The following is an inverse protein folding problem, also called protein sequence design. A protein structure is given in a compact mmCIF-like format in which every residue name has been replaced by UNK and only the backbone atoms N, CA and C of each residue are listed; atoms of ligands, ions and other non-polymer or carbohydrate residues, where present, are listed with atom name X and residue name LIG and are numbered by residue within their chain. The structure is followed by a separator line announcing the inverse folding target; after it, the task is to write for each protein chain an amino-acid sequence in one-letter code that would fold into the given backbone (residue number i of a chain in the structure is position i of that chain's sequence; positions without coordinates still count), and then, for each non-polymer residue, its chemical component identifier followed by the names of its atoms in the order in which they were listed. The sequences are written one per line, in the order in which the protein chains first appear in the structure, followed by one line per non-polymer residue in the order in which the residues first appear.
data_IF_192314988576
#
_entry.id   IF_192314988576
#
_cell.length_a   1.000
_cell.length_b   1.000
_cell.length_c   1.000
_cell.angle_alpha   90.00
_cell.angle_beta   90.00
_cell.angle_gamma   90.00
#
_symmetry.space_group_name_H-M   'P 1'
#
loop_
_entity.id
_entity.type
_entity.pdbx_description
1 polymer ?
#
# COMPACT_ATOMS: atom_id res chain seq x y z
N UNK A 1 -25.32 11.39 -18.16
CA UNK A 1 -25.71 11.16 -16.80
C UNK A 1 -25.63 12.52 -16.38
N UNK A 2 -26.16 13.37 -15.88
CA UNK A 2 -26.38 14.95 -15.44
C UNK A 2 -25.52 15.15 -14.27
N UNK A 3 -24.20 15.25 -13.90
CA UNK A 3 -23.02 15.58 -13.18
C UNK A 3 -23.33 16.72 -12.38
N UNK A 4 -24.73 17.00 -13.12
CA UNK A 4 -25.02 18.55 -12.09
C UNK A 4 -26.17 18.40 -10.81
N UNK A 5 -26.42 17.04 -10.67
CA UNK A 5 -27.26 17.00 -9.65
C UNK A 5 -26.91 15.86 -8.18
N UNK A 6 -25.89 16.33 -7.86
CA UNK A 6 -24.83 15.81 -7.14
C UNK A 6 -25.21 17.02 -5.75
N UNK A 7 -25.37 17.49 -4.76
CA UNK A 7 -26.17 18.08 -3.87
C UNK A 7 -25.13 19.05 -3.28
N UNK A 8 -24.83 19.77 -3.54
CA UNK A 8 -23.65 20.54 -3.13
C UNK A 8 -23.87 21.45 -1.61
N UNK A 9 -23.09 20.48 -0.44
CA UNK A 9 -23.31 20.81 0.77
C UNK A 9 -22.97 22.46 0.76
N UNK A 10 -23.83 23.19 1.98
CA UNK A 10 -23.76 24.65 1.87
C UNK A 10 -22.11 24.94 2.31
N UNK A 11 -21.70 25.64 1.87
CA UNK A 11 -20.64 26.57 2.34
C UNK A 11 -20.56 26.73 3.88
N UNK A 12 -19.27 25.97 4.54
CA UNK A 12 -19.51 26.55 5.35
C UNK A 12 -18.74 27.43 6.08
N UNK A 13 -19.10 28.15 7.08
CA UNK A 13 -18.88 29.33 7.69
C UNK A 13 -17.24 29.42 7.79
N UNK A 14 -16.90 30.94 7.64
CA UNK A 14 -15.26 30.44 8.59
C UNK A 14 -15.00 30.31 10.08
N UNK A 15 -15.85 30.30 10.66
CA UNK A 15 -16.29 30.02 12.23
C UNK A 15 -16.00 28.83 12.49
N UNK A 16 -17.25 27.82 11.51
CA UNK A 16 -17.19 26.22 11.72
C UNK A 16 -15.63 26.19 10.88
N UNK A 17 -15.26 26.34 10.13
CA UNK A 17 -13.75 26.43 9.50
C UNK A 17 -12.82 26.38 10.57
N UNK A 18 -12.79 27.37 11.33
CA UNK A 18 -11.74 27.85 12.55
C UNK A 18 -11.85 26.28 13.51
N UNK A 19 -13.20 26.26 13.62
CA UNK A 19 -13.56 25.45 14.99
C UNK A 19 -12.95 24.04 14.44
N UNK A 20 -13.69 23.47 12.94
CA UNK A 20 -13.17 22.61 12.90
C UNK A 20 -10.92 22.01 12.67
N UNK A 21 -10.42 23.28 12.33
CA UNK A 21 -9.36 23.17 11.98
C UNK A 21 -9.08 23.01 13.57
N UNK A 22 -9.31 24.12 14.21
CA UNK A 22 -8.75 23.64 15.65
C UNK A 22 -8.72 21.85 16.76
N UNK A 23 -9.73 21.86 16.15
CA UNK A 23 -9.90 20.28 16.19
C UNK A 23 -9.09 19.04 15.40
N UNK A 24 -8.53 19.21 14.61
CA UNK A 24 -8.33 18.56 13.62
C UNK A 24 -6.85 19.23 13.74
N UNK A 25 -6.01 19.53 14.05
CA UNK A 25 -4.87 20.27 14.31
C UNK A 25 -4.13 18.85 14.89
N UNK A 26 -4.58 18.29 15.89
CA UNK A 26 -4.00 17.41 17.18
C UNK A 26 -4.08 15.76 16.00
N UNK A 27 -4.69 15.34 15.56
CA UNK A 27 -4.85 14.44 14.18
C UNK A 27 -3.86 14.25 13.56
N UNK A 28 -3.57 16.10 12.94
CA UNK A 28 -2.55 15.95 11.93
C UNK A 28 -1.45 16.08 12.48
N UNK A 29 -0.85 15.86 13.68
CA UNK A 29 0.26 15.91 13.68
C UNK A 29 0.93 14.57 13.53
N UNK A 30 0.29 13.62 13.58
CA UNK A 30 0.58 12.28 13.21
C UNK A 30 1.00 12.07 12.07
N UNK A 31 0.39 12.61 11.15
CA UNK A 31 1.27 11.86 9.61
C UNK A 31 2.11 13.30 9.30
N UNK A 32 2.58 14.14 10.20
CA UNK A 32 3.75 14.98 10.21
C UNK A 32 4.59 14.38 11.18
N UNK A 33 4.55 13.77 11.87
CA UNK A 33 5.41 12.79 12.80
C UNK A 33 6.08 11.55 12.12
N UNK A 34 5.24 10.91 11.11
CA UNK A 34 5.72 10.10 10.23
C UNK A 34 6.32 10.43 8.92
N UNK A 35 6.56 11.69 8.83
CA UNK A 35 7.07 12.11 7.21
C UNK A 35 8.17 12.50 7.86
N UNK A 36 8.14 13.54 8.80
CA UNK A 36 9.27 13.92 9.18
C UNK A 36 10.14 12.72 9.73
N UNK A 37 9.80 11.98 10.26
CA UNK A 37 10.30 10.81 10.90
C UNK A 37 11.66 9.87 9.78
N UNK A 38 10.47 9.65 8.92
CA UNK A 38 11.26 9.02 7.64
C UNK A 38 12.01 9.76 6.65
N UNK A 39 11.92 11.04 6.19
CA UNK A 39 12.15 11.85 5.54
C UNK A 39 13.67 12.11 6.10
N UNK A 40 13.52 12.57 7.26
CA UNK A 40 15.05 13.16 7.95
C UNK A 40 15.70 11.69 8.37
N UNK A 41 15.39 10.18 7.72
CA UNK A 41 16.25 9.35 8.78
C UNK A 41 16.35 9.29 10.76
N UNK A 42 15.27 9.55 10.93
CA UNK A 42 15.47 10.35 12.74
C UNK A 42 14.93 8.57 13.09
N UNK A 43 14.47 7.96 12.19
CA UNK A 43 13.60 6.51 12.85
C UNK A 43 13.47 6.06 10.90
N UNK A 44 13.28 4.52 11.63
CA UNK A 44 12.94 3.42 10.60
C UNK A 44 11.45 3.53 10.29
N UNK A 45 10.85 2.92 9.16
CA UNK A 45 9.41 3.07 9.05
C UNK A 45 8.49 2.24 10.48
N UNK A 46 9.47 1.43 10.70
CA UNK A 46 8.87 0.83 11.55
C UNK A 46 8.71 1.08 12.85
N UNK A 47 9.69 2.16 13.39
CA UNK A 47 9.82 2.95 14.72
C UNK A 47 8.82 4.35 14.73
N UNK A 48 9.00 4.56 13.48
CA UNK A 48 8.01 5.73 13.22
C UNK A 48 6.31 5.05 13.42
N UNK A 49 6.26 3.58 12.89
CA UNK A 49 4.78 3.25 13.37
C UNK A 49 4.42 3.21 14.50
N UNK A 50 5.57 2.77 15.07
CA UNK A 50 4.92 2.47 16.65
C UNK A 50 5.30 4.23 17.73
N UNK A 51 5.64 4.91 17.35
CA UNK A 51 5.38 5.97 17.75
C UNK A 51 4.19 7.17 17.28
N UNK A 52 3.62 6.42 16.36
CA UNK A 52 2.32 7.20 15.64
C UNK A 52 1.00 6.05 16.16
N UNK A 53 1.33 5.19 16.62
CA UNK A 53 0.33 4.21 17.30
C UNK A 53 0.07 4.70 18.90
N UNK A 54 1.00 4.97 19.59
CA UNK A 54 1.44 5.34 20.72
C UNK A 54 0.73 6.65 20.95
N UNK A 55 1.05 7.66 20.12
CA UNK A 55 0.64 8.77 19.69
C UNK A 55 -1.09 8.87 19.53
N UNK A 56 -1.28 8.09 18.59
CA UNK A 56 -2.91 7.54 18.49
C UNK A 56 -3.64 7.08 19.74
N UNK A 57 -2.84 6.56 20.59
CA UNK A 57 -3.73 5.72 21.42
C UNK A 57 -3.70 6.62 22.35
N UNK A 58 -2.42 7.69 23.27
CA UNK A 58 -2.36 8.69 23.82
C UNK A 58 -3.26 9.26 23.52
N UNK A 59 -3.22 10.12 22.68
CA UNK A 59 -4.67 11.27 21.93
C UNK A 59 -6.03 10.67 22.61
N UNK A 60 -6.17 9.20 21.91
CA UNK A 60 -7.82 8.78 22.20
C UNK A 60 -8.09 8.52 23.53
N UNK A 61 -6.65 7.99 24.39
CA UNK A 61 -7.35 7.92 25.73
C UNK A 61 -7.38 9.27 26.66
N UNK A 62 -6.00 10.01 26.47
CA UNK A 62 -6.25 11.23 27.50
C UNK A 62 -6.56 12.22 27.02
N UNK A 63 -7.01 12.95 25.56
CA UNK A 63 -7.50 13.96 25.25
C UNK A 63 -9.12 13.60 24.92
N UNK A 64 -9.32 12.91 23.85
CA UNK A 64 -10.65 12.02 23.15
C UNK A 64 -11.61 11.57 24.64
N UNK A 65 -10.95 10.58 25.75
CA UNK A 65 -11.25 10.43 26.45
C UNK A 65 -12.25 8.67 25.51
N UNK A 66 -12.01 8.42 24.49
CA UNK A 66 -13.37 7.85 23.55
C UNK A 66 -12.46 6.68 23.69
N UNK A 67 -12.04 5.47 23.88
CA UNK A 67 -11.29 4.12 24.24
C UNK A 67 -11.27 4.01 25.70
N UNK A 68 -11.99 3.22 26.19
CA UNK A 68 -11.87 2.15 27.75
C UNK A 68 -11.04 1.35 27.29
N UNK A 69 -10.59 0.77 28.47
CA UNK A 69 -9.67 -0.30 28.62
C UNK A 69 -10.07 -1.54 27.85
N UNK A 70 -11.47 -1.79 27.96
CA UNK A 70 -11.93 -2.93 27.33
C UNK A 70 -11.92 -3.44 25.44
N UNK A 71 -12.21 -1.88 25.29
CA UNK A 71 -12.27 -1.31 23.95
C UNK A 71 -10.65 -1.79 23.58
N UNK A 72 -9.91 -0.78 24.03
CA UNK A 72 -8.30 -1.12 24.31
C UNK A 72 -7.79 -2.66 23.81
N UNK A 73 -8.56 -3.41 24.25
CA UNK A 73 -7.95 -4.86 24.42
C UNK A 73 -8.44 -5.66 23.28
N UNK A 74 -10.07 -5.14 22.91
CA UNK A 74 -10.47 -5.62 21.35
C UNK A 74 -9.70 -5.10 20.38
N UNK A 75 -9.50 -4.18 20.58
CA UNK A 75 -8.49 -3.26 19.34
C UNK A 75 -7.13 -4.37 19.20
N UNK A 76 -6.34 -4.03 20.11
CA UNK A 76 -5.41 -4.89 20.28
C UNK A 76 -5.85 -6.51 19.43
N UNK A 77 -6.39 -7.32 20.02
CA UNK A 77 -6.65 -8.33 19.52
C UNK A 77 -6.83 -8.60 18.52
N UNK A 78 -7.87 -7.48 17.70
CA UNK A 78 -7.95 -7.52 16.18
C UNK A 78 -6.87 -7.41 15.46
N UNK A 79 -6.14 -6.17 15.79
CA UNK A 79 -4.65 -6.16 15.47
C UNK A 79 -4.08 -6.87 15.37
N UNK A 80 -3.90 -7.79 16.34
CA UNK A 80 -3.13 -8.87 16.29
C UNK A 80 -3.42 -10.33 15.26
N UNK A 81 -4.71 -10.18 15.02
CA UNK A 81 -5.25 -11.06 14.28
C UNK A 81 -4.84 -10.93 12.86
N UNK A 82 -5.29 -9.20 12.65
CA UNK A 82 -4.63 -9.04 10.83
C UNK A 82 -3.09 -9.29 10.93
N UNK A 83 -2.48 -8.69 12.20
CA UNK A 83 -1.29 -9.01 11.91
C UNK A 83 -1.04 -10.60 11.68
N UNK A 84 -1.24 -11.68 12.14
CA UNK A 84 -0.85 -12.81 12.12
C UNK A 84 -1.14 -13.11 10.38
N UNK A 85 -2.66 -13.01 10.15
CA UNK A 85 -2.90 -13.17 9.22
C UNK A 85 -1.77 -12.90 8.01
N UNK A 86 -1.92 -11.59 8.10
CA UNK A 86 -0.56 -10.31 6.70
C UNK A 86 1.08 -11.45 6.81
N UNK A 87 1.23 -11.67 8.15
CA UNK A 87 2.64 -12.30 8.38
C UNK A 87 2.81 -13.87 7.61
N UNK A 88 1.44 -14.16 8.24
CA UNK A 88 1.66 -16.20 7.57
C UNK A 88 1.26 -16.18 6.03
N UNK A 89 0.65 -14.82 5.50
CA UNK A 89 0.38 -14.68 4.10
C UNK A 89 2.04 -14.97 3.28
N UNK A 90 2.98 -13.63 4.15
CA UNK A 90 4.22 -13.03 3.80
C UNK A 90 5.08 -14.63 3.83
N UNK A 91 5.19 -15.10 5.18
CA UNK A 91 5.79 -16.41 5.01
C UNK A 91 5.51 -17.55 4.00
N UNK A 92 4.30 -17.78 3.59
CA UNK A 92 3.63 -18.45 2.86
C UNK A 92 4.22 -17.90 1.57
N UNK A 93 4.22 -16.74 1.02
CA UNK A 93 4.70 -16.13 -0.52
C UNK A 93 6.04 -16.33 -0.24
N UNK A 94 7.09 -16.37 0.55
CA UNK A 94 8.49 -16.43 0.71
C UNK A 94 8.77 -17.69 0.42
N UNK A 95 7.87 -18.85 1.21
CA UNK A 95 8.53 -20.14 0.88
C UNK A 95 7.96 -20.29 -0.68
N UNK A 96 7.53 -20.29 -1.47
CA UNK A 96 6.85 -20.58 -2.57
C UNK A 96 8.19 -19.86 -3.59
N UNK A 97 8.09 -18.45 -3.37
CA UNK A 97 9.70 -17.36 -4.09
C UNK A 97 11.12 -18.33 -3.77
N UNK A 98 10.92 -19.19 -2.75
CA UNK A 98 12.37 -19.55 -2.63
C UNK A 98 12.09 -20.66 -3.61
N UNK A 99 11.12 -21.74 -3.51
CA UNK A 99 10.91 -22.90 -4.33
C UNK A 99 11.11 -22.89 -5.79
N UNK A 100 10.32 -21.54 -6.62
CA UNK A 100 10.45 -20.94 -8.22
C UNK A 100 11.82 -20.93 -8.13
N UNK A 101 12.46 -20.07 -7.27
CA UNK A 101 14.14 -19.67 -7.50
C UNK A 101 15.27 -21.66 -7.29
N UNK A 102 14.75 -21.85 -6.65
CA UNK A 102 15.25 -23.14 -6.38
C UNK A 102 15.26 -24.83 -7.68
N UNK A 103 13.90 -24.31 -8.07
CA UNK A 103 13.32 -24.40 -9.86
C UNK A 103 13.92 -23.86 -10.74
N UNK A 104 14.83 -23.07 -10.36
CA UNK A 104 15.68 -22.02 -11.49
C UNK A 104 14.58 -21.50 -12.81
N UNK A 105 13.87 -21.24 -12.14
CA UNK A 105 12.51 -20.38 -13.09
C UNK A 105 13.06 -19.13 -13.31
N UNK A 106 13.58 -18.41 -12.80
CA UNK A 106 14.04 -16.99 -12.78
C UNK A 106 14.90 -17.56 -14.57
N UNK A 107 16.23 -18.27 -14.56
CA UNK A 107 17.19 -18.95 -15.97
C UNK A 107 16.15 -19.28 -16.83
N UNK A 108 14.86 -19.85 -16.49
CA UNK A 108 14.15 -20.28 -17.91
C UNK A 108 13.60 -19.01 -18.28
N UNK A 109 12.82 -18.09 -17.30
CA UNK A 109 12.10 -16.73 -17.96
C UNK A 109 13.52 -16.15 -18.68
N UNK A 110 14.67 -16.04 -18.14
CA UNK A 110 16.18 -15.07 -19.32
C UNK A 110 15.98 -15.88 -20.10
N UNK A 111 16.01 -17.11 -20.60
CA UNK A 111 15.57 -17.92 -21.75
C UNK A 111 14.98 -17.50 -22.63
N UNK A 112 13.94 -17.71 -22.09
CA UNK A 112 12.60 -16.77 -22.88
C UNK A 112 13.20 -15.77 -23.87
N UNK A 113 13.00 -14.49 -22.38
CA UNK A 113 13.78 -13.06 -22.77
C UNK A 113 14.44 -13.09 -23.61
N UNK A 114 15.74 -13.90 -24.02
CA UNK A 114 16.91 -13.94 -24.97
C UNK A 114 16.47 -14.15 -26.24
N UNK A 115 14.86 -14.92 -26.44
CA UNK A 115 14.64 -15.19 -27.57
C UNK A 115 13.48 -14.27 -28.20
N UNK A 116 13.06 -13.38 -27.11
CA UNK A 116 12.04 -12.27 -27.28
C UNK A 116 13.20 -10.93 -27.92
N UNK A 117 14.46 -10.83 -27.42
CA UNK A 117 15.39 -9.83 -28.36
C UNK A 117 16.00 -8.61 -27.23
N UNK A 118 15.82 -9.32 -26.49
CA UNK A 118 16.68 -8.57 -24.80
C UNK A 118 16.46 -6.57 -24.99
N UNK A 119 15.20 -6.98 -25.12
CA UNK A 119 14.76 -5.64 -24.90
C UNK A 119 14.30 -5.10 -24.01
N UNK A 120 15.95 -4.18 -22.70
CA UNK A 120 14.91 -3.70 -21.65
C UNK A 120 13.78 -3.01 -21.29
N UNK A 121 13.17 -2.15 -22.89
CA UNK A 121 12.07 -1.36 -22.31
C UNK A 121 10.76 -2.67 -22.85
N UNK A 122 10.76 -3.49 -23.49
CA UNK A 122 9.91 -4.70 -23.88
C UNK A 122 10.03 -5.70 -22.09
N UNK A 123 10.82 -5.73 -21.74
CA UNK A 123 11.13 -6.43 -20.30
C UNK A 123 9.74 -5.74 -19.23
N UNK A 124 10.06 -4.61 -19.26
CA UNK A 124 9.78 -3.32 -18.41
C UNK A 124 8.41 -3.40 -18.84
N UNK A 125 7.86 -2.91 -19.51
CA UNK A 125 6.18 -3.07 -19.69
C UNK A 125 5.49 -4.54 -19.87
N UNK A 126 6.37 -5.59 -20.23
CA UNK A 126 5.81 -6.95 -19.70
C UNK A 126 5.52 -7.28 -18.55
N UNK A 127 6.93 -6.74 -17.69
CA UNK A 127 7.16 -7.02 -15.92
C UNK A 127 6.03 -5.99 -15.39
N UNK A 128 5.31 -4.95 -15.88
CA UNK A 128 4.53 -3.92 -15.57
C UNK A 128 2.82 -4.41 -15.59
N UNK A 129 2.88 -4.87 -16.55
CA UNK A 129 1.58 -5.45 -17.47
C UNK A 129 1.28 -6.99 -15.87
N UNK A 130 2.41 -7.76 -15.98
CA UNK A 130 2.19 -8.64 -15.50
C UNK A 130 1.71 -8.47 -14.28
N UNK A 131 2.59 -7.80 -13.26
CA UNK A 131 2.62 -7.40 -11.74
C UNK A 131 1.24 -6.06 -11.65
N UNK A 132 0.67 -5.29 -12.92
CA UNK A 132 -0.97 -5.10 -12.32
C UNK A 132 -1.59 -6.19 -12.55
N UNK A 133 -1.90 -6.95 -13.61
CA UNK A 133 -2.80 -8.21 -14.02
C UNK A 133 -2.65 -8.76 -12.62
N UNK A 134 -1.70 -9.69 -11.77
CA UNK A 134 -1.01 -10.38 -10.72
C UNK A 134 -1.58 -9.40 -9.51
N UNK A 135 -1.11 -8.82 -9.57
CA UNK A 135 -1.27 -7.56 -8.27
C UNK A 135 -2.76 -7.39 -8.15
N UNK A 136 -4.00 -7.16 -9.35
CA UNK A 136 -5.14 -6.69 -9.35
C UNK A 136 -6.14 -8.03 -8.78
N UNK A 137 -5.39 -9.33 -8.84
CA UNK A 137 -6.10 -10.39 -8.56
C UNK A 137 -5.65 -10.77 -7.29
N UNK A 138 -4.58 -10.67 -6.66
CA UNK A 138 -4.00 -11.10 -5.36
C UNK A 138 -3.45 -9.77 -4.72
N UNK A 139 -3.68 -10.30 -3.34
CA UNK A 139 -2.45 -8.98 -2.45
C UNK A 139 -1.53 -8.02 -2.98
N UNK A 140 -0.86 -6.86 -2.90
CA UNK A 140 0.16 -6.49 -3.10
C UNK A 140 1.31 -7.07 -3.16
N UNK A 141 1.34 -6.59 -1.93
CA UNK A 141 3.17 -7.46 -0.69
C UNK A 141 3.17 -8.83 -1.35
N UNK A 142 2.22 -9.84 -1.28
CA UNK A 142 2.69 -11.78 -1.60
C UNK A 142 3.27 -11.51 -3.14
N UNK A 143 2.58 -10.60 -3.80
CA UNK A 143 2.72 -10.38 -5.24
C UNK A 143 4.52 -9.92 -5.64
N UNK A 144 4.73 -8.66 -5.08
CA UNK A 144 5.82 -8.48 -4.91
C UNK A 144 7.06 -9.48 -4.26
N UNK A 145 6.15 -10.22 -3.17
CA UNK A 145 7.32 -11.12 -2.64
C UNK A 145 7.81 -12.24 -3.72
N UNK A 146 6.59 -12.77 -4.21
CA UNK A 146 6.96 -13.89 -4.99
C UNK A 146 7.73 -13.76 -5.75
N UNK A 147 6.97 -12.35 -7.22
CA UNK A 147 7.52 -12.06 -8.14
C UNK A 147 9.04 -10.77 -7.93
N UNK A 148 9.19 -10.22 -7.31
CA UNK A 148 10.36 -9.50 -6.74
C UNK A 148 11.76 -10.48 -7.23
N UNK A 149 11.80 -11.74 -6.40
CA UNK A 149 13.28 -12.48 -6.30
C UNK A 149 13.31 -12.70 -7.98
N UNK A 150 12.45 -12.94 -8.73
CA UNK A 150 12.15 -13.38 -10.07
C UNK A 150 12.67 -13.22 -10.59
N UNK A 151 12.12 -11.54 -10.68
CA UNK A 151 11.99 -10.37 -12.22
C UNK A 151 13.11 -9.62 -11.39
N UNK A 152 13.87 -9.16 -10.79
CA UNK A 152 14.84 -8.53 -10.25
C UNK A 152 16.44 -8.94 -10.86
N UNK A 153 16.33 -9.97 -10.94
CA UNK A 153 17.79 -10.43 -11.51
C UNK A 153 17.51 -10.59 -12.89
N UNK A 154 16.85 -10.39 -13.68
CA UNK A 154 16.06 -10.37 -15.24
C UNK A 154 16.62 -8.81 -15.68
N UNK A 155 16.20 -8.07 -14.60
CA UNK A 155 15.97 -6.58 -15.09
C UNK A 155 17.77 -5.93 -14.74
N UNK A 156 18.06 -6.59 -13.62
CA UNK A 156 19.93 -6.35 -13.69
C UNK A 156 20.52 -6.70 -14.42
N UNK A 157 20.03 -8.18 -15.01
CA UNK A 157 21.20 -8.66 -16.29
C UNK A 157 20.78 -7.71 -17.53
N UNK A 158 19.95 -7.27 -18.01
CA UNK A 158 18.87 -6.20 -19.02
C UNK A 158 19.74 -5.04 -18.99
N UNK A 159 20.45 -4.46 -17.66
CA UNK A 159 21.16 -3.31 -17.64
C UNK A 159 20.18 -2.35 -16.92
N UNK A 160 19.03 -2.93 -16.36
CA UNK A 160 17.79 -1.84 -15.71
C UNK A 160 18.53 -1.67 -14.31
N UNK A 161 18.80 -0.40 -13.29
CA UNK A 161 18.96 -0.11 -12.39
C UNK A 161 17.89 -0.62 -11.34
N UNK A 162 18.40 -1.49 -10.25
CA UNK A 162 17.83 -2.47 -8.77
C UNK A 162 17.01 -1.17 -8.67
N UNK A 163 17.42 0.02 -8.25
CA UNK A 163 16.66 1.04 -7.37
C UNK A 163 15.16 1.43 -8.29
N UNK A 164 15.18 1.72 -9.87
CA UNK A 164 14.11 2.09 -10.53
C UNK A 164 13.48 1.05 -11.12
N UNK A 165 13.78 -0.31 -11.20
CA UNK A 165 12.60 -1.33 -11.36
C UNK A 165 12.46 -1.56 -9.86
N UNK A 166 12.35 -1.44 -8.73
CA UNK A 166 12.00 -1.07 -7.68
C UNK A 166 10.58 -0.38 -7.47
N UNK A 167 10.92 0.68 -7.92
CA UNK A 167 10.15 1.88 -7.61
C UNK A 167 8.77 1.75 -8.60
N UNK A 168 9.43 1.55 -9.87
CA UNK A 168 8.53 0.73 -11.01
C UNK A 168 7.37 -0.08 -11.06
N UNK A 169 8.11 -1.20 -10.03
CA UNK A 169 7.48 -2.27 -9.57
C UNK A 169 6.53 -1.76 -8.20
N UNK A 170 6.75 -0.71 -7.34
CA UNK A 170 6.30 -0.25 -6.02
C UNK A 170 4.90 0.31 -6.87
N UNK A 171 4.88 1.46 -7.77
CA UNK A 171 3.87 2.02 -8.40
C UNK A 171 2.77 1.45 -9.30
N UNK A 172 3.50 0.39 -10.12
CA UNK A 172 2.55 -0.76 -10.86
C UNK A 172 1.51 -1.26 -9.56
N UNK A 173 1.84 -1.72 -8.61
CA UNK A 173 1.49 -2.04 -7.29
C UNK A 173 0.18 -1.15 -6.67
N UNK A 174 0.93 0.26 -6.41
CA UNK A 174 -0.03 1.22 -6.20
C UNK A 174 -1.60 1.46 -7.00
N UNK A 175 -0.77 1.28 -8.46
CA UNK A 175 -1.98 1.38 -9.62
C UNK A 175 -3.32 0.69 -9.57
N UNK A 176 -2.75 -0.47 -9.11
CA UNK A 176 -4.11 -1.77 -8.81
C UNK A 176 -5.13 -1.45 -8.10
N UNK A 177 -5.65 -0.56 -7.43
CA UNK A 177 -6.42 -0.04 -6.38
C UNK A 177 -7.28 0.46 -7.40
N UNK A 178 -6.82 1.43 -8.41
CA UNK A 178 -8.31 1.60 -9.01
C UNK A 178 -7.79 1.06 -10.84
N UNK A 179 -7.99 -0.11 -10.45
CA UNK A 179 -7.98 -0.97 -12.00
C UNK A 179 -8.93 -2.10 -11.61
N UNK A 180 -10.26 -1.96 -12.51
CA UNK A 180 -10.82 -3.63 -12.25
C UNK A 180 -9.60 -4.52 -12.15
N UNK A 181 -10.57 -5.85 -11.03
CA UNK A 181 -11.83 -6.11 -10.46
C UNK A 181 -11.69 -5.35 -9.01
N UNK A 182 -11.07 -5.09 -8.85
CA UNK A 182 -10.83 -4.54 -7.27
C UNK A 182 -11.90 -2.95 -6.79
N UNK A 183 -11.05 -2.46 -7.69
CA UNK A 183 -12.09 -1.01 -7.46
C UNK A 183 -11.90 -0.18 -6.32
N UNK A 184 -11.35 -0.96 -5.26
CA UNK A 184 -11.05 -0.16 -3.64
C UNK A 184 -11.68 1.25 -3.80
N UNK A 185 -10.76 1.97 -4.34
CA UNK A 185 -10.79 3.34 -4.07
C UNK A 185 -12.07 3.92 -4.62
N UNK A 186 -12.78 3.41 -5.45
CA UNK A 186 -13.77 3.80 -6.39
C UNK A 186 -15.20 3.61 -5.61
N UNK A 187 -15.12 2.12 -4.98
CA UNK A 187 -16.32 1.45 -4.13
C UNK A 187 -16.47 2.71 -2.71
N UNK A 188 -15.43 2.99 -2.32
CA UNK A 188 -14.77 4.05 -1.28
C UNK A 188 -15.50 5.47 -1.71
N UNK A 189 -14.85 5.99 -3.06
CA UNK A 189 -15.48 7.04 -3.25
C UNK A 189 -16.79 7.39 -3.61
N UNK A 190 -17.84 5.74 -4.08
CA UNK A 190 -19.22 5.95 -4.21
C UNK A 190 -19.76 6.16 -2.68
N UNK A 191 -19.33 5.64 -2.18
CA UNK A 191 -19.71 5.10 -0.67
C UNK A 191 -19.69 6.49 0.42
N UNK A 192 -18.58 6.93 -0.03
CA UNK A 192 -18.53 8.66 0.81
C UNK A 192 -19.31 9.60 0.31
N UNK A 193 -19.23 9.57 -1.30
CA UNK A 193 -19.90 10.48 -2.47
C UNK A 193 -21.61 10.17 -2.52
N UNK A 194 -22.24 8.91 -1.82
CA UNK A 194 -23.20 8.85 -1.93
C UNK A 194 -24.05 8.32 -3.12
N UNK A 195 -23.02 7.99 -4.42
CA UNK A 195 -23.37 7.90 -5.74
C UNK A 195 -23.89 6.43 -5.87
N UNK A 196 -24.91 6.03 -6.49
CA UNK A 196 -24.89 4.91 -6.79
C UNK A 196 -24.16 4.29 -8.13
N UNK A 197 -23.26 3.23 -7.95
CA UNK A 197 -21.87 2.54 -8.91
C UNK A 197 -22.63 2.30 -10.21
#
# INVERSE_FOLDING_TARGET
RDFRRTPRAPRASLSELLKASGGAVLPLIMPVIMIVGIKFGYATPTEVSAVAVTYGVALSVLIYRSIGFSSFFTIAVDCGLLAGMVLFIIASAGSFAWTLTAANLPVALIQVLHLAGDSPTLFMIGSLVLLITVGSLLEGLPVLIILGPLLLPIATQLGIDSIHYAMVSLLAMGSRIFIPPILICFYISCAVSGADV
#
